data_IF_176519946986
#
_entry.id   IF_176519946986
#
_cell.length_a   1.000
_cell.length_b   1.000
_cell.length_c   1.000
_cell.angle_alpha   90.00
_cell.angle_beta   90.00
_cell.angle_gamma   90.00
#
_symmetry.space_group_name_H-M   'P 1'
#
loop_
_entity.id
_entity.type
_entity.pdbx_description
1 polymer ?
#
# COMPACT_ATOMS: atom_id res chain seq x y z
N UNK A 1 -7.01 61.77 -4.20
CA UNK A 1 -7.96 61.13 -3.80
C UNK A 1 -8.06 59.60 -4.06
N UNK A 2 -7.63 58.77 -3.23
CA UNK A 2 -8.18 57.16 -3.64
C UNK A 2 -8.36 56.95 -5.01
N UNK A 3 -7.35 56.29 -6.02
CA UNK A 3 -7.42 55.09 -6.70
C UNK A 3 -7.32 53.37 -6.04
N UNK A 4 -8.38 53.07 -5.95
CA UNK A 4 -8.45 51.90 -5.04
C UNK A 4 -8.38 50.75 -7.00
N UNK A 5 -7.35 50.16 -6.99
CA UNK A 5 -6.89 48.73 -7.16
C UNK A 5 -7.37 47.44 -7.24
N UNK A 6 -8.45 47.51 -7.52
CA UNK A 6 -8.96 45.53 -6.87
C UNK A 6 -8.17 44.63 -8.12
N UNK A 7 -6.76 44.72 -6.99
CA UNK A 7 -6.04 43.31 -7.62
C UNK A 7 -7.26 42.24 -7.37
N UNK A 8 -7.87 41.39 -7.70
CA UNK A 8 -8.61 40.16 -7.56
C UNK A 8 -7.51 39.66 -7.09
N UNK A 9 -7.44 38.99 -5.72
CA UNK A 9 -6.68 37.53 -5.02
C UNK A 9 -7.52 36.63 -5.68
N UNK A 10 -7.37 36.06 -6.56
CA UNK A 10 -7.30 34.63 -6.79
C UNK A 10 -6.51 34.41 -6.04
N UNK A 11 -6.82 33.37 -4.90
CA UNK A 11 -6.44 32.56 -3.77
C UNK A 11 -6.19 31.26 -4.70
N UNK A 12 -5.19 31.51 -5.18
CA UNK A 12 -4.59 29.93 -5.46
C UNK A 12 -4.19 29.47 -3.81
N UNK A 13 -5.44 28.69 -3.66
CA UNK A 13 -5.53 27.77 -2.46
C UNK A 13 -4.39 26.84 -2.75
N UNK A 14 -3.16 27.09 -2.43
CA UNK A 14 -1.50 26.19 -2.09
C UNK A 14 -2.42 24.99 -1.88
N UNK A 15 -3.25 24.17 -2.80
CA UNK A 15 -2.96 22.17 -1.76
C UNK A 15 -1.80 21.81 -1.18
N UNK A 16 -1.99 22.35 -0.19
CA UNK A 16 -0.26 22.39 0.35
C UNK A 16 -0.64 21.70 1.92
N UNK A 17 -1.77 21.01 2.05
CA UNK A 17 -1.00 19.98 3.45
C UNK A 17 -1.09 18.92 2.54
N UNK A 18 0.20 18.26 2.84
CA UNK A 18 0.54 17.33 1.99
C UNK A 18 -0.21 15.91 2.32
N UNK A 19 -1.09 15.60 1.51
CA UNK A 19 -2.00 14.64 2.28
C UNK A 19 -0.70 12.99 1.64
N UNK A 20 0.17 12.78 2.64
CA UNK A 20 0.19 11.60 2.83
C UNK A 20 -0.59 10.50 1.98
N UNK A 21 -1.39 10.49 1.89
CA UNK A 21 -2.43 9.30 1.22
C UNK A 21 -2.20 9.11 0.09
N UNK A 22 -2.32 8.00 -0.39
CA UNK A 22 -2.82 7.70 -2.03
C UNK A 22 -4.01 7.66 -2.36
N UNK A 23 -4.07 8.59 -3.49
CA UNK A 23 -5.53 8.66 -3.44
C UNK A 23 -5.64 8.16 -5.10
N UNK A 24 -6.97 7.63 -5.42
CA UNK A 24 -7.12 6.51 -7.06
C UNK A 24 -6.74 7.42 -8.13
N UNK A 25 -6.75 8.78 -7.75
CA UNK A 25 -5.92 9.38 -8.91
C UNK A 25 -4.68 9.78 -8.96
N UNK A 26 -3.84 9.80 -7.77
CA UNK A 26 -2.51 9.54 -7.61
C UNK A 26 -1.93 8.72 -8.05
N UNK A 27 -3.07 6.95 -7.95
CA UNK A 27 -2.00 5.82 -8.49
C UNK A 27 -2.70 5.50 -10.26
N UNK A 28 -3.60 6.36 -11.09
CA UNK A 28 -3.32 6.34 -12.41
C UNK A 28 -2.41 6.79 -13.22
N UNK A 29 -1.51 5.92 -14.00
CA UNK A 29 -0.88 5.39 -14.45
C UNK A 29 0.93 4.06 -14.46
N UNK A 30 1.27 4.44 -14.95
CA UNK A 30 2.49 3.14 -14.83
C UNK A 30 3.26 3.31 -13.66
N UNK A 31 3.94 2.14 -13.18
CA UNK A 31 4.41 2.09 -12.05
C UNK A 31 5.59 0.73 -12.31
N UNK A 32 6.91 1.30 -11.56
CA UNK A 32 7.77 0.37 -11.68
C UNK A 32 8.01 -0.63 -10.31
N UNK A 33 7.53 -1.50 -9.80
CA UNK A 33 7.31 -2.11 -8.55
C UNK A 33 8.36 -3.15 -8.10
N UNK A 34 9.23 -2.85 -7.09
CA UNK A 34 9.61 -3.79 -6.42
C UNK A 34 9.27 -4.70 -5.38
N UNK A 35 8.66 -5.48 -5.61
CA UNK A 35 7.58 -6.46 -4.26
C UNK A 35 8.82 -7.67 -3.47
N UNK A 36 8.86 -7.19 -2.55
CA UNK A 36 9.47 -8.53 -1.11
C UNK A 36 8.63 -8.95 -0.57
N UNK A 37 8.86 -10.20 -0.54
CA UNK A 37 8.04 -11.00 0.82
C UNK A 37 9.52 -11.14 2.06
N UNK A 38 8.82 -11.08 2.87
CA UNK A 38 9.89 -11.35 4.20
C UNK A 38 9.13 -12.42 5.44
N UNK A 39 10.06 -13.49 5.74
CA UNK A 39 9.59 -14.55 6.81
C UNK A 39 10.20 -14.15 8.50
N UNK A 40 9.54 -14.42 9.14
CA UNK A 40 10.52 -14.63 10.56
C UNK A 40 9.58 -15.78 10.73
N UNK A 41 10.56 -16.97 11.28
CA UNK A 41 10.41 -17.92 11.42
C UNK A 41 10.11 -18.01 13.14
N UNK A 42 9.51 -19.26 13.43
CA UNK A 42 9.82 -19.44 15.34
C UNK A 42 10.78 -20.41 15.59
N UNK A 43 11.49 -19.76 16.60
CA UNK A 43 12.05 -20.85 17.20
C UNK A 43 11.80 -21.84 18.66
N UNK A 44 11.77 -22.47 18.28
CA UNK A 44 11.01 -23.59 19.63
C UNK A 44 11.92 -23.29 20.82
N UNK A 45 13.39 -23.41 20.51
CA UNK A 45 13.76 -23.44 21.84
C UNK A 45 14.25 -22.00 22.10
N UNK A 46 13.94 -20.86 21.65
CA UNK A 46 14.15 -19.70 22.51
C UNK A 46 12.27 -19.09 22.73
N UNK A 47 11.91 -19.80 22.04
CA UNK A 47 10.28 -19.62 22.58
C UNK A 47 9.62 -18.43 21.22
N UNK A 48 10.25 -17.69 20.54
CA UNK A 48 10.13 -16.38 19.76
C UNK A 48 10.46 -16.70 18.34
N UNK A 49 9.95 -15.67 17.56
CA UNK A 49 9.72 -15.32 16.56
C UNK A 49 11.70 -14.90 16.44
N UNK A 50 12.22 -15.52 14.95
CA UNK A 50 13.12 -14.62 14.42
C UNK A 50 12.93 -13.15 14.01
N UNK A 51 13.97 -12.25 13.44
CA UNK A 51 14.00 -11.15 13.11
C UNK A 51 13.49 -11.59 11.43
N UNK A 52 12.81 -10.92 10.36
CA UNK A 52 12.37 -11.12 9.29
C UNK A 52 13.73 -11.21 8.54
N UNK A 53 13.29 -12.13 7.39
CA UNK A 53 14.58 -12.08 6.42
C UNK A 53 13.96 -12.42 4.93
N UNK A 54 14.62 -11.41 4.02
CA UNK A 54 13.96 -11.51 2.35
C UNK A 54 13.95 -13.68 2.27
N UNK A 55 12.50 -13.65 1.29
CA UNK A 55 12.62 -15.10 1.04
C UNK A 55 11.89 -14.77 -0.78
N UNK A 56 11.76 -13.61 -0.92
CA UNK A 56 11.63 -13.41 -2.06
C UNK A 56 11.75 -11.71 -2.81
N UNK A 57 12.11 -11.68 -4.12
CA UNK A 57 12.09 -10.48 -4.75
C UNK A 57 12.02 -9.99 -6.16
N UNK A 58 10.75 -9.33 -6.69
CA UNK A 58 10.00 -9.47 -8.03
C UNK A 58 10.24 -7.83 -8.18
N UNK A 59 10.37 -7.54 -9.50
CA UNK A 59 10.03 -5.97 -9.93
C UNK A 59 8.85 -6.64 -11.62
N UNK A 60 7.62 -5.67 -11.20
CA UNK A 60 6.84 -5.98 -12.21
C UNK A 60 6.22 -4.30 -12.03
N UNK A 61 6.20 -4.46 -13.49
CA UNK A 61 5.14 -2.86 -14.11
C UNK A 61 3.85 -3.60 -13.57
N UNK A 62 3.26 -2.55 -12.92
CA UNK A 62 1.70 -2.35 -12.38
C UNK A 62 1.19 -0.94 -13.33
N UNK A 63 0.11 -0.96 -13.89
CA UNK A 63 -0.72 -0.04 -14.21
C UNK A 63 -2.18 -0.09 -13.78
N UNK A 64 -2.52 1.32 -13.13
CA UNK A 64 -3.54 1.68 -13.06
C UNK A 64 -4.24 2.69 -13.82
N UNK A 65 -5.87 2.55 -13.89
CA UNK A 65 -6.81 3.45 -15.05
C UNK A 65 -7.89 3.44 -13.99
N UNK A 66 -8.56 4.70 -14.06
CA UNK A 66 -9.94 4.96 -13.94
C UNK A 66 -10.86 4.70 -15.27
N UNK A 67 -11.97 3.41 -14.95
CA UNK A 67 -12.94 3.49 -15.94
C UNK A 67 -14.24 3.51 -14.90
N UNK A 68 -15.20 4.40 -15.61
CA UNK A 68 -16.78 4.93 -15.05
C UNK A 68 -16.51 4.90 -13.42
N UNK A 69 -15.29 5.20 -12.92
CA UNK A 69 -14.83 5.67 -11.78
C UNK A 69 -14.50 4.65 -10.69
N UNK A 70 -14.50 3.51 -11.39
CA UNK A 70 -13.59 2.40 -10.97
C UNK A 70 -12.37 1.97 -10.95
N UNK A 71 -11.72 2.39 -10.02
CA UNK A 71 -10.02 2.13 -10.24
C UNK A 71 -9.53 0.57 -10.70
N UNK A 72 -9.39 0.42 -11.50
CA UNK A 72 -8.40 -0.66 -12.36
C UNK A 72 -6.81 -0.78 -12.08
N UNK A 73 -6.44 -2.00 -11.38
CA UNK A 73 -4.85 -2.46 -11.53
C UNK A 73 -4.94 -3.93 -12.38
N UNK A 74 -3.96 -3.33 -12.87
CA UNK A 74 -3.10 -4.41 -14.00
C UNK A 74 -1.44 -4.30 -13.88
N UNK A 75 -0.81 -6.10 -13.91
CA UNK A 75 0.14 -6.43 -13.80
C UNK A 75 0.46 -6.50 -15.70
N UNK A 76 1.62 -6.95 -16.26
CA UNK A 76 1.82 -7.54 -17.40
C UNK A 76 1.45 -8.63 -17.94
N UNK A 77 0.92 -9.41 -18.94
CA UNK A 77 0.04 -10.33 -19.09
C UNK A 77 -1.01 -10.87 -17.85
N UNK A 78 -1.80 -10.18 -17.30
CA UNK A 78 -2.84 -9.98 -16.51
C UNK A 78 -4.12 -9.08 -16.93
N UNK A 79 -5.11 -9.95 -16.64
CA UNK A 79 -6.56 -9.02 -17.23
C UNK A 79 -6.34 -7.95 -15.64
N UNK A 80 -6.89 -6.67 -16.08
CA UNK A 80 -7.60 -5.68 -15.21
C UNK A 80 -8.20 -6.19 -13.88
N UNK A 81 -8.00 -6.05 -12.95
CA UNK A 81 -8.69 -6.49 -11.87
C UNK A 81 -9.04 -5.03 -11.21
N UNK A 82 -10.49 -5.02 -10.19
CA UNK A 82 -10.72 -3.84 -9.83
C UNK A 82 -9.56 -3.87 -8.12
N UNK A 83 -9.05 -2.61 -8.04
CA UNK A 83 -8.03 -2.03 -6.83
C UNK A 83 -9.42 -1.45 -5.98
N UNK A 84 -9.43 -2.05 -5.03
CA UNK A 84 -10.28 -1.14 -3.58
C UNK A 84 -9.56 -0.55 -2.69
N UNK A 85 -9.19 0.68 -3.29
CA UNK A 85 -8.35 1.39 -2.34
C UNK A 85 -9.15 1.82 -1.14
N UNK A 86 -10.47 1.60 -0.88
CA UNK A 86 -10.95 2.18 0.18
C UNK A 86 -10.99 0.68 1.15
N UNK A 87 -10.87 -0.83 0.88
CA UNK A 87 -10.87 -1.77 1.85
C UNK A 87 -9.09 -1.83 2.29
N UNK A 88 -8.31 -0.92 1.63
CA UNK A 88 -6.86 -1.04 2.76
C UNK A 88 -7.06 -0.12 3.53
N UNK A 89 -7.49 1.19 3.50
CA UNK A 89 -7.83 1.63 4.07
C UNK A 89 -8.66 1.48 5.41
N UNK A 90 -9.70 0.59 5.46
CA UNK A 90 -10.66 0.60 6.28
C UNK A 90 -10.23 -0.56 7.14
N UNK A 91 -9.30 -1.54 6.69
CA UNK A 91 -8.80 -2.41 7.26
C UNK A 91 -6.88 -2.65 7.36
N UNK A 92 -6.84 -1.46 7.94
CA UNK A 92 -5.33 -0.82 8.44
C UNK A 92 -4.78 -2.10 9.35
N UNK A 93 -5.75 -2.51 10.34
CA UNK A 93 -5.37 -3.41 11.42
C UNK A 93 -6.49 -4.13 11.36
N UNK A 94 -6.67 -5.47 10.88
CA UNK A 94 -7.97 -6.39 10.95
C UNK A 94 -7.19 -7.42 11.89
N UNK A 95 -8.23 -7.64 12.56
CA UNK A 95 -8.69 -9.28 13.51
C UNK A 95 -9.25 -9.77 13.17
N UNK A 96 -9.22 -11.19 12.50
CA UNK A 96 -9.95 -11.84 12.33
C UNK A 96 -10.13 -13.60 12.73
N UNK A 97 -11.15 -13.78 13.25
CA UNK A 97 -11.47 -15.28 13.91
C UNK A 97 -11.00 -16.24 12.78
N UNK A 98 -10.59 -17.44 12.49
CA UNK A 98 -10.56 -18.55 11.52
C UNK A 98 -10.65 -19.48 12.28
N UNK A 99 -11.35 -20.49 11.43
CA UNK A 99 -11.47 -22.21 12.12
C UNK A 99 -9.83 -22.80 12.51
N UNK A 100 -8.99 -21.77 11.03
CA UNK A 100 -7.46 -22.16 10.46
C UNK A 100 -6.60 -21.44 10.89
N UNK A 101 -6.77 -20.35 11.69
CA UNK A 101 -5.72 -19.32 12.91
C UNK A 101 -6.16 -19.50 14.04
N UNK A 102 -7.16 -19.52 14.66
CA UNK A 102 -8.36 -18.84 16.02
C UNK A 102 -8.05 -17.63 15.54
N UNK A 103 -7.10 -16.95 15.47
CA UNK A 103 -7.21 -15.46 15.65
C UNK A 103 -5.82 -15.05 14.01
N UNK A 104 -6.18 -14.49 13.35
CA UNK A 104 -5.86 -13.63 11.93
C UNK A 104 -4.91 -12.61 11.99
N UNK A 105 -3.81 -11.87 12.15
CA UNK A 105 -3.85 -10.37 11.99
C UNK A 105 -3.20 -9.86 10.96
N UNK A 106 -3.72 -8.54 10.71
CA UNK A 106 -3.50 -7.90 9.25
C UNK A 106 -3.03 -6.69 9.63
N UNK A 107 -1.72 -6.40 9.82
CA UNK A 107 -1.13 -5.16 9.67
C UNK A 107 -1.19 -4.25 8.19
N UNK A 108 -1.48 -3.19 7.92
CA UNK A 108 -1.53 -3.16 6.72
C UNK A 108 -0.93 -1.36 6.33
N UNK A 109 -0.54 -0.60 5.51
CA UNK A 109 -0.08 0.31 5.47
C UNK A 109 0.35 0.44 3.61
N UNK A 110 -0.39 1.80 3.20
CA UNK A 110 -0.52 2.64 2.27
C UNK A 110 0.34 3.83 2.44
N UNK A 111 1.63 4.32 1.98
CA UNK A 111 1.99 5.47 1.97
C UNK A 111 2.63 5.99 1.04
N UNK A 112 1.97 7.40 0.54
CA UNK A 112 2.43 8.34 -0.60
C UNK A 112 4.02 9.18 -0.09
N UNK A 113 4.78 8.49 -0.72
CA UNK A 113 6.41 8.94 -0.02
C UNK A 113 6.91 10.18 -1.03
N UNK A 114 6.35 10.10 -2.05
CA UNK A 114 7.08 11.42 -3.16
C UNK A 114 5.50 11.53 -4.20
N UNK A 115 5.72 12.51 -5.37
CA UNK A 115 5.15 12.42 -6.31
C UNK A 115 4.64 11.14 -7.02
N UNK A 116 6.19 10.57 -7.42
CA UNK A 116 6.29 9.57 -8.30
C UNK A 116 6.50 8.23 -7.55
N UNK A 117 6.41 8.02 -6.19
CA UNK A 117 6.84 7.29 -5.28
C UNK A 117 5.49 6.81 -4.43
N UNK A 118 5.60 5.38 -3.87
CA UNK A 118 4.52 5.09 -2.81
C UNK A 118 5.33 3.86 -2.41
N UNK A 119 4.68 3.05 -0.94
CA UNK A 119 5.35 2.05 -0.55
C UNK A 119 3.88 1.41 -0.02
N UNK A 120 3.69 0.28 -0.62
CA UNK A 120 2.94 -0.73 0.24
C UNK A 120 3.58 -1.50 1.30
N UNK A 121 3.22 -1.47 2.72
CA UNK A 121 3.60 -2.91 3.60
C UNK A 121 1.99 -4.08 4.30
N UNK A 122 2.42 -4.71 4.38
CA UNK A 122 1.37 -5.59 5.03
C UNK A 122 2.44 -6.70 5.76
N UNK A 123 1.67 -6.84 6.91
CA UNK A 123 2.13 -8.25 8.03
C UNK A 123 0.98 -8.94 8.17
N UNK A 124 1.34 -10.18 8.22
CA UNK A 124 0.25 -11.12 8.71
C UNK A 124 1.03 -11.97 9.58
N UNK A 125 0.00 -12.56 10.18
CA UNK A 125 0.33 -13.68 11.70
C UNK A 125 -0.89 -14.23 11.60
N UNK A 126 -0.71 -15.72 11.83
CA UNK A 126 -1.59 -16.56 12.13
C UNK A 126 -1.56 -17.27 13.64
N UNK A 127 -2.36 -17.00 14.80
CA UNK A 127 -2.62 -17.47 16.10
C UNK A 127 -1.68 -18.67 16.14
N UNK A 128 -2.82 -19.79 15.74
CA UNK A 128 -2.81 -21.08 15.82
C UNK A 128 -1.90 -21.95 15.40
N UNK A 129 -0.89 -21.59 14.85
CA UNK A 129 0.30 -21.71 13.63
C UNK A 129 0.89 -21.22 14.22
N UNK A 130 1.32 -20.78 15.63
CA UNK A 130 3.11 -20.14 16.55
C UNK A 130 3.90 -21.10 15.52
N UNK A 131 4.05 -22.05 15.09
CA UNK A 131 5.14 -22.63 14.27
C UNK A 131 5.47 -22.38 12.75
N UNK A 132 4.45 -21.83 12.26
CA UNK A 132 4.52 -21.15 10.94
C UNK A 132 4.97 -19.52 10.57
N UNK A 133 5.91 -19.50 9.91
CA UNK A 133 6.50 -18.35 9.83
C UNK A 133 5.47 -16.94 10.00
N UNK A 134 5.48 -15.92 10.75
CA UNK A 134 5.18 -14.72 9.75
C UNK A 134 5.94 -14.12 9.09
N UNK A 135 4.70 -13.53 8.22
CA UNK A 135 4.69 -13.19 6.92
C UNK A 135 4.72 -11.60 6.55
N UNK A 136 5.77 -10.69 5.53
CA UNK A 136 5.66 -9.12 6.02
C UNK A 136 6.09 -9.42 4.34
N UNK A 137 5.03 -8.50 3.74
CA UNK A 137 5.02 -7.54 1.71
C UNK A 137 5.62 -6.56 1.90
N UNK A 138 6.76 -5.64 1.27
CA UNK A 138 6.95 -4.51 1.25
C UNK A 138 6.41 -4.46 -0.41
N UNK A 139 6.16 -3.51 -1.04
CA UNK A 139 5.88 -3.17 -2.31
C UNK A 139 6.46 -1.58 -2.30
N UNK A 140 7.29 -1.38 -2.98
CA UNK A 140 8.14 -0.22 -3.40
C UNK A 140 8.01 0.39 -4.38
N UNK A 141 6.80 1.01 -5.18
CA UNK A 141 6.66 1.68 -6.43
C UNK A 141 7.12 3.20 -7.19
N UNK A 142 7.98 3.34 -8.06
CA UNK A 142 8.13 4.11 -8.72
C UNK A 142 7.51 4.57 -9.82
N UNK A 143 6.72 5.60 -10.38
CA UNK A 143 6.34 5.93 -11.49
C UNK A 143 7.21 6.25 -12.69
N UNK A 144 6.54 5.47 -13.79
CA UNK A 144 7.26 5.31 -15.16
C UNK A 144 7.01 6.41 -15.80
N UNK A 145 8.10 7.08 -16.31
CA UNK A 145 8.05 8.55 -17.12
C UNK A 145 7.34 8.14 -18.51
#
# INVERSE_FOLDING_TARGET
MKKILLLSLVSFALFGCGDNKVTKEYLVGKWDCVYKEYKSKYDSKLKRYSDYSETHSKQVIQSYEIVNGILLSKTENQKAIEFDLDLIYNNLNEEVTTSMCNKRSFNQNLSKNTNNKFTYEQETFCEAFIKYPKTKILAVCTRIK
#
